data_IF_156978591015
#
_entry.id   IF_156978591015
#
_cell.length_a   1.000
_cell.length_b   1.000
_cell.length_c   1.000
_cell.angle_alpha   90.00
_cell.angle_beta   90.00
_cell.angle_gamma   90.00
#
_symmetry.space_group_name_H-M   'P 1'
#
loop_
_entity.id
_entity.type
_entity.pdbx_description
1 polymer ?
#
# COMPACT_ATOMS: atom_id res chain seq x y z
N UNK A 1 28.22 -0.47 8.45
CA UNK A 1 28.67 -1.71 9.22
C UNK A 1 27.05 -2.03 9.71
N UNK A 2 25.69 -2.85 9.90
CA UNK A 2 24.67 -2.47 10.31
C UNK A 2 24.86 -3.49 11.37
N UNK A 3 23.55 -3.50 12.33
CA UNK A 3 23.00 -4.13 14.14
C UNK A 3 23.48 -5.17 14.02
N UNK A 4 22.89 -5.91 13.32
CA UNK A 4 22.96 -7.66 13.03
C UNK A 4 23.51 -8.17 11.71
N UNK A 5 24.96 -8.34 11.86
CA UNK A 5 25.73 -8.80 10.57
C UNK A 5 25.51 -10.29 9.73
N UNK A 6 24.93 -11.07 11.22
CA UNK A 6 24.75 -12.24 10.31
C UNK A 6 23.15 -12.23 10.48
N UNK A 7 22.72 -11.64 9.84
CA UNK A 7 20.99 -11.56 10.09
C UNK A 7 20.78 -11.91 8.28
N UNK A 8 19.97 -12.69 7.70
CA UNK A 8 20.29 -12.88 6.24
C UNK A 8 18.18 -12.80 6.00
N UNK A 9 18.33 -11.58 5.69
CA UNK A 9 16.69 -11.37 4.87
C UNK A 9 16.56 -12.31 3.79
N UNK A 10 15.27 -12.57 3.45
CA UNK A 10 14.46 -12.94 2.10
C UNK A 10 13.17 -12.02 2.11
N UNK A 11 13.38 -11.38 0.88
CA UNK A 11 12.39 -10.13 1.05
C UNK A 11 11.10 -11.02 -0.07
N UNK A 12 10.02 -11.22 0.26
CA UNK A 12 9.00 -11.90 -0.89
C UNK A 12 7.79 -10.44 -0.88
N UNK A 13 7.32 -9.91 -1.75
CA UNK A 13 6.47 -9.08 -2.53
C UNK A 13 5.77 -9.42 -3.09
N UNK A 14 4.36 -9.56 -2.91
CA UNK A 14 3.04 -9.82 -3.46
C UNK A 14 1.89 -9.04 -3.18
N UNK A 15 1.47 -8.37 -4.34
CA UNK A 15 -0.11 -7.57 -4.19
C UNK A 15 -1.21 -8.42 -3.21
N UNK A 16 -1.10 -9.84 -3.40
CA UNK A 16 -1.88 -10.53 -3.05
C UNK A 16 -1.65 -10.62 -1.33
N UNK A 17 -2.60 -10.87 0.01
CA UNK A 17 -2.40 -11.07 1.54
C UNK A 17 -2.29 -12.57 1.25
N UNK A 18 -0.73 -12.88 1.54
CA UNK A 18 0.11 -14.11 2.12
C UNK A 18 -0.24 -14.77 3.65
N UNK A 19 -0.44 -15.85 3.01
CA UNK A 19 -0.89 -16.66 4.46
C UNK A 19 0.76 -17.33 5.05
N UNK A 20 0.87 -16.48 6.21
CA UNK A 20 2.54 -16.58 7.02
C UNK A 20 2.62 -18.00 7.48
N UNK A 21 1.54 -19.12 8.05
CA UNK A 21 2.18 -19.95 8.11
C UNK A 21 2.23 -21.00 6.46
N UNK A 22 1.53 -21.07 5.79
CA UNK A 22 1.47 -22.07 4.57
C UNK A 22 2.99 -21.38 4.01
N UNK A 23 3.06 -20.63 3.67
CA UNK A 23 4.51 -19.71 2.97
C UNK A 23 5.60 -19.64 4.11
N UNK A 24 5.70 -19.98 5.38
CA UNK A 24 6.69 -20.33 5.94
C UNK A 24 7.36 -18.62 6.04
N UNK A 25 6.26 -17.52 6.59
CA UNK A 25 6.77 -16.19 6.41
C UNK A 25 6.67 -15.83 8.03
N UNK A 26 7.78 -15.29 8.40
CA UNK A 26 7.77 -15.23 9.66
C UNK A 26 7.34 -13.33 10.12
N UNK A 27 7.08 -12.27 9.19
CA UNK A 27 6.78 -11.32 9.50
C UNK A 27 6.29 -10.61 7.82
N UNK A 28 5.34 -10.54 7.84
CA UNK A 28 4.34 -9.55 7.18
C UNK A 28 4.47 -8.03 6.79
N UNK A 29 4.66 -7.28 5.90
CA UNK A 29 4.07 -5.68 6.31
C UNK A 29 2.69 -5.53 5.31
N UNK A 30 1.70 -5.04 6.04
CA UNK A 30 0.55 -4.55 5.24
C UNK A 30 0.28 -3.20 5.23
N UNK A 31 -0.27 -2.73 3.77
CA UNK A 31 -1.10 -1.73 4.40
C UNK A 31 -2.85 -2.04 4.53
N UNK A 32 -3.69 -0.92 5.25
CA UNK A 32 -4.72 -0.79 5.52
C UNK A 32 -5.16 -0.76 6.96
N UNK A 33 -6.50 -1.05 7.31
CA UNK A 33 -6.94 -1.43 8.93
C UNK A 33 -6.81 -2.74 9.36
N UNK A 34 -6.67 -2.74 10.83
CA UNK A 34 -6.29 -3.87 11.68
C UNK A 34 -7.54 -4.38 11.67
N UNK A 35 -7.87 -5.55 10.47
CA UNK A 35 -9.56 -6.20 10.44
C UNK A 35 -9.00 -7.26 12.03
N UNK A 36 -10.27 -7.86 12.65
CA UNK A 36 -9.69 -9.08 13.11
C UNK A 36 -8.86 -10.56 12.66
N UNK A 37 -7.94 -10.66 13.59
CA UNK A 37 -7.50 -12.02 12.97
C UNK A 37 -8.19 -13.27 13.32
N UNK A 38 -8.37 -14.39 12.67
CA UNK A 38 -8.90 -15.74 12.75
C UNK A 38 -7.90 -16.62 12.81
N UNK A 39 -6.51 -16.03 12.43
CA UNK A 39 -5.44 -16.91 12.33
C UNK A 39 -4.54 -16.94 13.44
N UNK A 40 -5.18 -16.42 15.13
CA UNK A 40 -4.48 -16.31 15.79
C UNK A 40 -2.84 -15.58 16.14
N UNK A 41 -2.71 -15.14 15.01
CA UNK A 41 -1.13 -14.00 14.63
C UNK A 41 -1.28 -12.89 15.27
N UNK A 42 -0.15 -12.55 15.97
CA UNK A 42 -0.42 -11.55 16.79
C UNK A 42 -0.48 -10.41 15.90
N UNK A 43 -1.16 -9.04 15.92
CA UNK A 43 -0.93 -7.66 15.20
C UNK A 43 -0.47 -6.55 15.93
N UNK A 44 0.34 -5.59 15.11
CA UNK A 44 0.94 -4.51 15.80
C UNK A 44 0.61 -3.19 14.85
N UNK A 45 -0.13 -2.16 14.69
CA UNK A 45 0.18 -1.06 13.92
C UNK A 45 1.69 -0.12 13.99
N UNK A 46 1.96 -0.35 12.72
CA UNK A 46 3.04 0.11 12.16
C UNK A 46 2.90 1.83 12.86
N UNK A 47 3.49 2.73 13.29
CA UNK A 47 3.29 3.85 13.49
C UNK A 47 3.75 5.04 12.22
N UNK A 48 3.15 5.61 11.59
CA UNK A 48 3.84 6.42 10.52
C UNK A 48 3.36 6.42 8.77
N UNK A 49 2.77 5.12 9.00
CA UNK A 49 2.46 4.93 7.75
C UNK A 49 0.67 5.02 7.17
N UNK A 50 0.12 6.31 7.57
CA UNK A 50 -1.34 6.24 6.88
C UNK A 50 -1.17 6.12 5.38
N UNK A 51 -1.87 5.29 4.64
CA UNK A 51 -1.85 5.00 3.70
C UNK A 51 -3.24 6.50 3.09
N UNK A 52 -2.99 7.05 3.33
CA UNK A 52 -3.63 8.56 3.08
C UNK A 52 -4.01 8.17 1.23
N UNK A 53 -5.41 7.81 0.67
CA UNK A 53 -5.71 8.29 -0.58
C UNK A 53 -5.23 9.34 -1.07
N UNK A 54 -3.79 9.58 -1.70
CA UNK A 54 -3.54 10.54 -2.34
C UNK A 54 -3.09 10.28 -3.96
N UNK A 55 -4.18 11.20 -4.46
CA UNK A 55 -3.96 11.69 -5.84
C UNK A 55 -2.83 12.37 -6.25
N UNK A 56 -2.24 12.09 -7.36
CA UNK A 56 -0.81 12.45 -7.81
C UNK A 56 -1.04 12.88 -9.24
N UNK A 57 -0.37 13.43 -9.56
CA UNK A 57 0.02 14.19 -11.26
C UNK A 57 1.15 14.60 -11.56
N UNK A 58 1.44 14.60 -12.88
CA UNK A 58 2.63 15.15 -13.36
C UNK A 58 2.25 16.39 -13.61
N UNK A 59 3.15 17.33 -13.33
CA UNK A 59 3.12 19.02 -13.43
C UNK A 59 2.54 19.62 -14.94
N UNK A 60 3.46 18.76 -15.95
CA UNK A 60 3.22 19.29 -16.99
C UNK A 60 2.29 18.56 -17.64
N UNK A 61 1.10 17.85 -17.10
CA UNK A 61 0.04 17.25 -17.25
C UNK A 61 -1.42 18.97 -17.26
N UNK A 62 -0.93 19.02 -15.73
CA UNK A 62 -1.81 20.11 -14.94
C UNK A 62 -1.41 21.17 -15.62
N UNK A 63 -0.67 21.73 -16.41
CA UNK A 63 -0.17 22.52 -17.20
C UNK A 63 -1.15 22.83 -18.18
N UNK A 64 -1.48 21.43 -18.68
CA UNK A 64 -2.37 21.23 -20.50
C UNK A 64 -3.94 20.69 -19.66
N UNK A 65 -4.34 20.04 -19.18
CA UNK A 65 -5.56 20.06 -18.74
C UNK A 65 -6.05 20.57 -17.44
N UNK A 66 -5.63 21.23 -16.94
CA UNK A 66 -5.86 22.13 -15.44
C UNK A 66 -5.94 21.46 -13.88
N UNK A 67 -6.43 22.03 -12.84
CA UNK A 67 -5.90 21.35 -11.93
C UNK A 67 -7.13 20.85 -11.41
N UNK A 68 -8.07 20.03 -10.98
CA UNK A 68 -9.76 19.51 -10.96
C UNK A 68 -9.59 20.28 -9.02
N UNK A 69 -10.95 20.97 -8.99
CA UNK A 69 -11.26 21.82 -7.81
C UNK A 69 -11.98 21.00 -7.01
N UNK A 70 -13.20 20.19 -7.66
CA UNK A 70 -13.74 19.46 -7.30
C UNK A 70 -13.89 17.74 -7.85
N UNK A 71 -14.34 16.75 -6.84
CA UNK A 71 -14.09 15.30 -7.33
C UNK A 71 -14.77 15.33 -8.77
N UNK A 72 -16.09 15.98 -8.86
CA UNK A 72 -16.37 15.59 -10.68
C UNK A 72 -15.71 16.20 -11.69
N UNK A 73 -14.59 16.83 -11.17
CA UNK A 73 -14.18 17.55 -12.73
C UNK A 73 -12.95 16.16 -13.21
N UNK A 74 -13.13 15.11 -12.09
CA UNK A 74 -12.06 14.00 -12.59
C UNK A 74 -12.96 13.41 -13.72
N UNK A 75 -13.65 13.53 -14.26
CA UNK A 75 -14.26 12.79 -15.42
C UNK A 75 -13.79 13.41 -16.85
N UNK A 76 -13.34 14.39 -16.54
CA UNK A 76 -13.00 14.87 -17.78
C UNK A 76 -10.98 14.80 -18.05
N UNK A 77 -10.35 14.01 -16.75
CA UNK A 77 -9.36 14.05 -16.69
C UNK A 77 -8.82 12.42 -17.23
N UNK A 78 -7.81 12.45 -18.22
CA UNK A 78 -7.02 10.66 -17.94
C UNK A 78 -6.68 10.26 -16.56
N UNK A 79 -7.34 8.95 -16.24
CA UNK A 79 -7.25 8.91 -14.77
C UNK A 79 -6.43 7.28 -15.23
N UNK A 80 -5.35 6.95 -14.22
CA UNK A 80 -4.52 5.71 -14.31
C UNK A 80 -5.29 5.48 -12.88
N UNK A 81 -5.56 4.18 -13.54
CA UNK A 81 -6.18 3.29 -11.87
C UNK A 81 -5.61 2.19 -11.99
N UNK A 82 -4.88 1.53 -10.96
CA UNK A 82 -4.38 0.53 -10.22
C UNK A 82 -5.51 -0.37 -9.95
N UNK A 83 -5.10 -1.90 -9.82
CA UNK A 83 -6.20 -2.68 -9.11
C UNK A 83 -7.00 -2.07 -8.21
N UNK A 84 -8.27 -1.65 -8.08
CA UNK A 84 -9.44 -1.94 -7.25
C UNK A 84 -9.26 -2.95 -6.09
N UNK A 85 -8.85 -2.51 -5.19
CA UNK A 85 -8.91 -3.95 -4.23
C UNK A 85 -10.45 -3.28 -4.11
N UNK A 86 -11.42 -4.82 -4.55
CA UNK A 86 -12.92 -4.64 -3.91
C UNK A 86 -12.70 -4.61 -2.42
N UNK A 87 -13.83 -3.74 -2.08
CA UNK A 87 -14.33 -3.66 -1.01
C UNK A 87 -14.46 -4.93 -0.13
#
# INVERSE_FOLDING_TARGET
>A
MGRNPKLRIVLLVNDQRQELITEGVDVAFRFGSLGNSTAGVPRRPCAGLAASNAYWWHPAYLRRSGRPKVPADLSSHDIIAGPMAAP
#
